data_IF_967197973046
#
_entry.id   IF_967197973046
#
_cell.length_a   1.000
_cell.length_b   1.000
_cell.length_c   1.000
_cell.angle_alpha   90.00
_cell.angle_beta   90.00
_cell.angle_gamma   90.00
#
_symmetry.space_group_name_H-M   'P 1'
#
loop_
_entity.id
_entity.type
_entity.pdbx_description
1 polymer ?
#
# COMPACT_ATOMS: atom_id res chain seq x y z
N UNK A 1 19.96 48.26 33.81
CA UNK A 1 21.62 48.67 32.88
C UNK A 1 20.95 50.14 32.38
N UNK A 2 19.58 50.77 32.77
CA UNK A 2 19.65 52.17 32.04
C UNK A 2 20.36 52.93 32.13
N UNK A 3 21.23 53.50 33.33
CA UNK A 3 21.52 54.62 33.40
C UNK A 3 23.29 54.61 32.93
N UNK A 4 24.04 53.57 31.99
CA UNK A 4 25.19 53.99 32.03
C UNK A 4 24.88 54.62 30.54
N UNK A 5 23.51 54.32 29.57
CA UNK A 5 23.26 54.60 28.35
C UNK A 5 22.62 56.59 27.97
N UNK A 6 22.21 57.02 29.11
CA UNK A 6 21.83 58.38 29.24
C UNK A 6 23.32 59.23 29.54
N UNK A 7 24.11 59.04 30.05
CA UNK A 7 25.32 59.99 30.49
C UNK A 7 26.08 60.40 29.13
N UNK A 8 25.71 60.31 28.24
CA UNK A 8 26.97 61.12 27.05
C UNK A 8 25.73 62.43 26.86
N UNK A 9 24.09 62.11 26.97
CA UNK A 9 23.44 63.03 26.75
C UNK A 9 22.89 64.11 27.61
N UNK A 10 23.63 63.47 28.84
CA UNK A 10 23.41 64.31 30.29
C UNK A 10 24.44 65.08 30.39
N UNK A 11 25.51 64.55 29.88
CA UNK A 11 27.12 65.49 29.53
C UNK A 11 26.78 66.71 28.62
N UNK A 12 26.68 66.31 27.53
CA UNK A 12 26.10 67.27 26.55
C UNK A 12 25.45 68.34 26.72
N UNK A 13 24.27 68.11 27.48
CA UNK A 13 22.99 68.82 27.97
C UNK A 13 23.96 69.81 29.27
N UNK A 14 24.98 69.31 29.97
CA UNK A 14 25.22 70.03 30.76
C UNK A 14 25.96 71.21 30.26
N UNK A 15 27.09 70.41 29.09
CA UNK A 15 28.20 71.29 28.55
C UNK A 15 27.49 72.52 27.81
N UNK A 16 26.39 72.52 27.50
CA UNK A 16 25.51 73.72 26.64
C UNK A 16 25.29 74.54 27.41
N UNK A 17 24.52 74.30 28.65
CA UNK A 17 24.29 75.51 29.81
C UNK A 17 26.11 75.97 29.98
N UNK A 18 26.55 75.25 30.33
CA UNK A 18 27.88 75.97 30.85
C UNK A 18 28.33 77.09 29.53
N UNK A 19 28.16 76.01 28.55
CA UNK A 19 28.60 77.57 27.00
C UNK A 19 28.02 78.44 27.29
N UNK A 20 26.73 78.92 27.52
CA UNK A 20 25.85 79.73 27.49
C UNK A 20 25.92 80.66 28.28
N UNK A 21 26.33 80.21 29.95
CA UNK A 21 27.12 80.57 31.19
C UNK A 21 28.47 81.62 30.57
N UNK A 22 29.22 80.76 29.86
CA UNK A 22 30.30 81.42 29.63
C UNK A 22 30.32 81.98 28.67
N UNK A 23 29.67 82.41 27.46
CA UNK A 23 29.11 83.03 26.11
C UNK A 23 27.82 84.71 27.17
N UNK A 24 27.55 84.54 27.75
CA UNK A 24 27.26 85.69 28.43
C UNK A 24 28.22 86.66 29.53
N UNK A 25 28.66 85.60 30.01
CA UNK A 25 30.06 86.53 30.62
C UNK A 25 31.25 87.13 30.01
N UNK A 26 31.70 86.25 29.05
CA UNK A 26 32.07 87.01 27.48
C UNK A 26 32.03 88.13 26.92
N UNK A 27 30.50 88.21 26.64
CA UNK A 27 29.66 89.60 26.21
C UNK A 27 29.99 90.51 26.96
N UNK A 28 29.41 89.81 28.50
CA UNK A 28 29.53 91.96 29.27
C UNK A 28 31.21 92.20 29.60
N UNK A 29 32.20 91.17 29.31
CA UNK A 29 33.76 91.21 29.76
C UNK A 29 34.12 92.16 28.46
N UNK A 30 33.46 92.01 27.01
CA UNK A 30 33.98 92.62 26.12
C UNK A 30 35.16 91.57 25.60
N UNK A 31 34.98 90.59 25.94
CA UNK A 31 36.01 89.40 25.29
C UNK A 31 35.31 88.37 24.12
N UNK A 32 35.68 89.36 22.79
CA UNK A 32 34.98 88.87 22.15
C UNK A 32 35.53 87.04 21.10
N UNK A 33 36.79 87.27 21.76
CA UNK A 33 37.34 85.95 21.08
C UNK A 33 36.51 84.27 22.08
N UNK A 34 36.68 84.86 23.29
CA UNK A 34 36.26 83.77 24.15
C UNK A 34 34.24 83.84 23.63
N UNK A 35 33.68 84.87 23.63
CA UNK A 35 32.55 84.91 22.96
C UNK A 35 32.05 83.67 21.49
N UNK A 36 33.26 84.53 20.41
CA UNK A 36 33.21 83.24 19.18
C UNK A 36 33.49 81.43 20.01
N UNK A 37 34.63 81.64 20.91
CA UNK A 37 34.58 79.76 21.34
C UNK A 37 34.00 79.46 22.06
N UNK A 38 32.84 80.43 22.84
CA UNK A 38 31.30 79.37 23.53
C UNK A 38 30.54 79.20 22.35
N UNK A 39 30.47 79.68 21.66
CA UNK A 39 29.55 79.95 20.04
C UNK A 39 29.81 78.72 19.81
N UNK A 40 30.86 78.67 18.89
CA UNK A 40 31.39 77.38 18.68
C UNK A 40 31.45 76.02 19.41
N UNK A 41 31.51 75.85 19.97
CA UNK A 41 31.90 74.43 21.51
C UNK A 41 29.92 74.48 21.37
N UNK A 42 28.93 75.60 21.93
CA UNK A 42 27.85 75.01 21.84
C UNK A 42 27.15 75.04 20.33
N UNK A 43 27.64 75.32 19.44
CA UNK A 43 27.29 74.64 18.19
C UNK A 43 27.76 73.33 18.23
N UNK A 44 29.24 72.89 18.72
CA UNK A 44 29.43 70.97 18.64
C UNK A 44 28.57 70.45 19.23
N UNK A 45 28.73 70.78 20.88
CA UNK A 45 27.95 70.14 21.60
C UNK A 45 26.44 69.81 21.30
N UNK A 46 25.85 70.85 20.33
CA UNK A 46 24.32 70.77 19.91
C UNK A 46 24.36 69.45 18.96
N UNK A 47 25.42 69.92 18.08
CA UNK A 47 25.44 68.84 17.32
C UNK A 47 25.50 67.24 17.47
N UNK A 48 26.36 67.22 18.50
CA UNK A 48 26.67 66.11 19.22
C UNK A 48 25.33 65.64 20.16
N UNK A 49 24.60 66.38 20.57
CA UNK A 49 23.68 65.97 21.77
C UNK A 49 22.28 66.00 20.65
N UNK A 50 22.22 66.27 19.44
CA UNK A 50 21.23 65.98 18.42
C UNK A 50 21.89 64.73 17.96
N UNK A 51 22.79 64.45 17.72
CA UNK A 51 23.43 63.09 16.93
C UNK A 51 23.12 61.78 18.07
N UNK A 52 23.42 62.53 19.41
CA UNK A 52 22.68 60.87 20.11
C UNK A 52 21.73 60.93 20.31
N UNK A 53 20.68 61.70 19.52
CA UNK A 53 18.89 61.80 19.87
C UNK A 53 18.58 60.91 18.82
N UNK A 54 19.42 61.35 17.54
CA UNK A 54 18.81 60.79 16.40
C UNK A 54 19.47 59.45 16.17
N UNK A 55 20.45 59.31 16.48
CA UNK A 55 20.88 57.60 16.17
C UNK A 55 19.76 56.72 16.23
N UNK A 56 19.14 56.53 15.08
CA UNK A 56 18.34 55.12 15.37
C UNK A 56 18.98 54.16 16.24
N UNK A 57 17.74 54.11 17.10
CA UNK A 57 18.10 52.77 17.91
C UNK A 57 18.12 51.61 17.03
N UNK A 58 19.43 50.81 17.29
CA UNK A 58 19.22 49.56 16.90
C UNK A 58 18.64 48.51 18.21
N UNK A 59 17.24 49.01 17.26
CA UNK A 59 16.46 47.58 18.18
C UNK A 59 16.54 45.87 17.50
N UNK A 60 17.43 45.51 18.33
CA UNK A 60 17.49 44.24 18.27
C UNK A 60 16.46 43.98 17.00
N UNK A 61 16.50 42.70 16.20
CA UNK A 61 14.95 42.44 15.67
C UNK A 61 14.68 41.33 15.94
N UNK A 62 13.82 41.17 16.55
CA UNK A 62 12.86 40.58 17.21
C UNK A 62 13.26 39.28 17.33
N UNK A 63 13.98 38.17 18.07
CA UNK A 63 14.91 37.22 18.12
C UNK A 63 13.68 36.22 17.06
N UNK A 64 14.19 35.59 16.16
CA UNK A 64 14.02 35.02 15.40
C UNK A 64 13.75 33.36 15.68
N UNK A 65 13.96 33.23 17.44
CA UNK A 65 13.85 32.36 18.51
C UNK A 65 12.09 31.97 18.49
N UNK A 66 11.54 33.37 18.76
CA UNK A 66 10.17 33.18 19.06
C UNK A 66 9.12 32.26 17.90
N UNK A 67 9.60 32.85 16.42
CA UNK A 67 8.89 32.23 15.48
C UNK A 67 9.69 30.77 15.38
N UNK A 68 10.17 30.17 15.20
CA UNK A 68 11.08 28.96 14.96
C UNK A 68 10.13 28.58 16.27
N UNK A 69 10.79 28.96 17.21
CA UNK A 69 9.61 27.78 18.60
C UNK A 69 8.05 27.86 18.61
N UNK A 70 7.08 29.08 17.52
CA UNK A 70 5.78 29.06 17.64
C UNK A 70 5.98 27.77 16.08
N UNK A 71 6.52 27.92 15.32
CA UNK A 71 6.44 26.87 14.38
C UNK A 71 7.12 26.15 14.66
N UNK A 72 7.68 25.35 15.66
CA UNK A 72 8.27 23.79 16.34
C UNK A 72 6.58 22.88 17.30
N UNK A 73 6.97 24.25 17.83
CA UNK A 73 4.99 24.04 18.52
C UNK A 73 4.26 23.62 17.95
N UNK A 74 4.29 24.40 16.73
CA UNK A 74 2.93 23.99 15.84
C UNK A 74 2.72 22.51 14.70
N UNK A 75 4.26 22.43 14.84
CA UNK A 75 4.78 21.28 14.22
C UNK A 75 4.14 20.04 15.19
N UNK A 76 4.43 19.98 16.33
CA UNK A 76 4.56 19.11 17.69
C UNK A 76 3.04 18.97 17.69
N UNK A 77 2.47 19.95 17.43
CA UNK A 77 0.87 19.80 17.68
C UNK A 77 0.11 18.77 16.23
N UNK A 78 0.71 19.30 15.49
CA UNK A 78 0.39 18.55 14.08
C UNK A 78 0.46 17.18 14.02
N UNK A 79 2.11 16.34 14.47
CA UNK A 79 2.44 15.40 14.52
C UNK A 79 1.84 14.32 15.75
N UNK A 80 1.40 15.25 16.99
CA UNK A 80 0.79 14.59 18.05
C UNK A 80 -0.75 14.56 17.61
N UNK A 81 -1.18 14.97 16.99
CA UNK A 81 -2.71 14.66 16.20
C UNK A 81 -3.13 13.74 15.04
N UNK A 82 -1.25 13.34 14.58
CA UNK A 82 -1.69 12.08 13.56
C UNK A 82 -1.97 10.59 14.48
N UNK A 83 -2.92 10.12 14.25
CA UNK A 83 -2.77 8.60 14.54
C UNK A 83 -2.34 7.55 14.53
N UNK A 84 -1.22 7.81 13.19
CA UNK A 84 0.13 6.80 12.76
C UNK A 84 1.13 6.71 13.90
N UNK A 85 1.52 6.11 13.99
CA UNK A 85 3.00 6.16 15.24
C UNK A 85 3.95 6.29 14.68
N UNK A 86 4.55 7.60 14.54
CA UNK A 86 5.78 7.87 13.94
C UNK A 86 7.14 8.08 15.02
N UNK A 87 8.03 7.47 14.07
CA UNK A 87 9.63 6.80 14.60
C UNK A 87 10.40 7.75 14.02
N UNK A 88 11.27 8.29 14.53
CA UNK A 88 12.84 8.69 14.26
C UNK A 88 13.97 7.52 14.43
N UNK A 89 14.56 7.15 13.51
CA UNK A 89 15.77 6.33 13.82
C UNK A 89 16.87 6.60 13.48
N UNK A 90 17.75 6.83 14.37
CA UNK A 90 19.50 7.20 14.19
C UNK A 90 20.42 5.94 14.70
N UNK A 91 20.96 5.63 13.76
CA UNK A 91 22.07 4.72 13.94
C UNK A 91 21.59 3.43 15.11
N UNK A 92 20.57 2.98 15.51
CA UNK A 92 20.11 1.77 15.73
C UNK A 92 19.21 2.73 17.70
N UNK A 93 19.10 3.94 17.41
CA UNK A 93 18.04 4.84 18.74
C UNK A 93 17.08 4.81 17.97
N UNK A 94 16.01 4.31 18.20
CA UNK A 94 14.30 4.55 18.03
C UNK A 94 13.93 5.73 19.15
N UNK A 95 13.72 6.55 18.70
CA UNK A 95 12.16 7.79 19.60
C UNK A 95 11.09 8.23 19.15
N UNK A 96 10.62 8.00 19.94
CA UNK A 96 8.81 8.16 19.39
C UNK A 96 8.59 10.14 19.25
N UNK A 97 8.29 9.97 17.65
CA UNK A 97 8.00 11.32 17.36
C UNK A 97 6.53 11.96 18.20
N UNK A 98 5.97 11.12 17.79
CA UNK A 98 4.21 11.79 18.06
C UNK A 98 3.41 10.81 19.27
N UNK A 99 2.52 11.50 19.73
CA UNK A 99 1.56 10.42 21.00
C UNK A 99 1.29 9.02 20.70
N UNK A 100 0.62 8.75 19.48
CA UNK A 100 0.53 7.65 18.64
C UNK A 100 1.87 6.78 19.18
N UNK A 101 3.21 6.71 18.98
CA UNK A 101 4.34 6.25 19.09
C UNK A 101 4.48 6.31 20.65
N UNK A 102 4.64 7.40 21.09
CA UNK A 102 5.00 7.52 22.75
C UNK A 102 3.58 6.07 23.03
N UNK A 103 2.32 6.12 22.92
CA UNK A 103 1.55 5.12 23.42
C UNK A 103 1.74 3.70 23.43
N UNK A 104 2.18 3.60 22.19
CA UNK A 104 2.93 2.10 21.27
C UNK A 104 3.47 1.29 21.93
N UNK A 105 4.69 2.24 22.76
CA UNK A 105 6.15 1.91 23.42
C UNK A 105 5.90 2.02 24.84
N UNK A 106 5.08 2.50 25.07
CA UNK A 106 4.98 2.83 26.51
C UNK A 106 6.01 4.30 26.86
N UNK A 107 6.44 4.61 25.78
CA UNK A 107 7.41 5.31 26.29
C UNK A 107 7.42 7.25 26.04
N UNK A 108 7.82 7.86 26.67
CA UNK A 108 7.93 9.32 26.61
C UNK A 108 8.68 9.70 25.48
N UNK A 109 9.87 9.38 24.81
CA UNK A 109 10.78 9.31 24.02
C UNK A 109 11.30 8.22 23.59
N UNK A 110 12.38 7.76 24.06
CA UNK A 110 13.37 6.87 23.45
C UNK A 110 12.58 5.35 23.49
N UNK A 111 12.52 4.43 22.24
CA UNK A 111 11.87 2.95 22.54
C UNK A 111 13.25 2.58 23.19
N UNK A 112 13.08 1.72 24.17
CA UNK A 112 14.13 1.04 25.03
C UNK A 112 13.15 -0.75 25.96
N UNK A 113 13.47 -1.50 25.27
CA UNK A 113 14.40 -2.29 24.13
C UNK A 113 13.85 -1.86 23.02
N UNK A 114 14.74 -1.07 22.20
CA UNK A 114 14.15 -0.81 20.40
C UNK A 114 14.03 -2.29 19.57
N UNK A 115 13.06 -2.55 19.09
CA UNK A 115 12.83 -3.82 17.93
C UNK A 115 13.94 -3.79 17.00
N UNK A 116 14.61 -4.96 16.95
CA UNK A 116 15.86 -5.10 15.99
C UNK A 116 15.46 -4.98 14.45
N UNK A 117 14.05 -5.25 14.77
CA UNK A 117 13.53 -5.52 13.19
C UNK A 117 13.92 -3.64 12.68
N UNK A 118 14.03 -2.80 13.33
CA UNK A 118 13.88 -1.60 13.03
C UNK A 118 14.93 -1.02 12.25
N UNK A 119 16.09 -1.91 12.64
CA UNK A 119 17.40 -1.41 12.36
C UNK A 119 17.96 -2.04 11.25
N UNK A 120 17.05 -2.89 10.71
CA UNK A 120 17.07 -3.53 9.46
C UNK A 120 16.48 -2.40 8.18
N UNK A 121 17.34 -1.74 7.15
CA UNK A 121 16.42 -0.95 6.22
C UNK A 121 16.02 -1.73 5.23
N UNK A 122 15.86 -2.57 4.95
CA UNK A 122 15.00 -3.44 4.75
C UNK A 122 13.28 -4.52 4.83
N UNK A 123 13.49 -4.15 6.26
CA UNK A 123 12.22 -4.68 6.92
C UNK A 123 11.71 -3.66 6.49
N UNK A 124 9.96 -4.48 6.40
CA UNK A 124 8.83 -3.59 6.05
C UNK A 124 7.76 -3.84 6.61
N UNK A 125 8.19 -4.79 7.79
CA UNK A 125 6.81 -5.39 8.60
C UNK A 125 7.56 -5.63 9.81
N UNK A 126 6.79 -5.17 11.30
CA UNK A 126 7.00 -5.20 12.12
C UNK A 126 5.92 -6.02 13.14
N UNK A 127 6.33 -7.46 13.74
CA UNK A 127 5.69 -7.34 15.01
C UNK A 127 5.40 -6.51 16.49
N UNK A 128 4.51 -6.16 17.14
CA UNK A 128 4.90 -5.35 18.41
C UNK A 128 3.57 -5.67 19.12
N UNK A 129 3.51 -6.46 19.82
CA UNK A 129 2.53 -6.85 20.52
C UNK A 129 1.46 -7.93 20.54
N UNK A 130 1.68 -8.87 19.47
CA UNK A 130 1.04 -9.38 19.01
C UNK A 130 -0.11 -8.75 17.14
N UNK A 131 -0.03 -7.95 17.35
CA UNK A 131 -0.08 -7.07 16.12
C UNK A 131 0.93 -6.78 14.97
N UNK A 132 0.49 -7.16 13.61
CA UNK A 132 1.65 -6.67 12.30
C UNK A 132 1.48 -5.75 11.85
N UNK A 133 2.51 -4.75 11.86
CA UNK A 133 2.66 -2.88 11.28
C UNK A 133 3.57 -3.26 10.21
N UNK A 134 3.25 -2.68 9.05
CA UNK A 134 3.97 -2.27 7.88
C UNK A 134 4.83 -1.22 8.48
N UNK A 135 5.64 -1.05 7.95
CA UNK A 135 6.67 0.34 8.15
C UNK A 135 7.10 0.91 6.76
N UNK A 136 6.49 2.19 6.70
CA UNK A 136 7.07 2.84 5.74
C UNK A 136 8.23 4.09 6.38
N UNK A 137 9.23 3.92 5.12
CA UNK A 137 10.37 4.61 5.48
C UNK A 137 10.55 5.55 4.84
N UNK A 138 11.35 6.98 5.64
CA UNK A 138 11.46 8.27 4.47
C UNK A 138 13.39 8.35 4.92
N UNK A 139 14.09 8.12 3.80
CA UNK A 139 15.36 8.83 4.58
C UNK A 139 15.89 9.94 4.26
N UNK A 140 16.52 10.12 5.25
CA UNK A 140 16.26 11.80 5.14
C UNK A 140 18.17 12.38 5.01
N UNK A 141 18.40 13.39 4.47
CA UNK A 141 19.48 13.80 4.19
C UNK A 141 21.10 13.47 5.01
N UNK A 142 20.46 13.86 6.14
CA UNK A 142 21.72 13.15 7.36
C UNK A 142 21.88 12.17 8.03
N UNK A 143 21.27 11.07 6.87
CA UNK A 143 21.38 9.61 7.62
C UNK A 143 20.88 9.40 8.22
N UNK A 144 19.61 9.54 8.59
CA UNK A 144 18.39 9.19 9.82
C UNK A 144 17.01 8.32 8.77
N UNK A 145 16.40 8.22 9.18
CA UNK A 145 14.98 8.26 8.78
C UNK A 145 14.24 7.96 9.67
N UNK A 146 13.37 8.65 9.15
CA UNK A 146 11.62 8.53 10.15
C UNK A 146 10.45 7.49 9.15
N UNK A 147 9.96 6.43 10.42
CA UNK A 147 9.54 5.33 9.66
C UNK A 147 7.63 5.51 9.98
N UNK A 148 7.37 5.89 9.84
CA UNK A 148 5.41 5.57 10.07
C UNK A 148 5.12 4.00 10.52
N UNK A 149 4.51 3.70 11.01
CA UNK A 149 4.01 2.47 11.47
C UNK A 149 2.27 2.26 11.25
N UNK A 150 2.33 1.85 10.44
CA UNK A 150 0.45 1.02 9.83
C UNK A 150 0.48 0.27 9.92
N UNK A 151 -0.61 0.40 11.07
CA UNK A 151 -1.50 -0.97 11.05
C UNK A 151 -2.33 -2.15 10.06
N UNK A 152 -1.67 -3.06 9.93
CA UNK A 152 -2.34 -3.85 8.85
C UNK A 152 -3.47 -4.61 8.66
N UNK A 153 -3.38 -4.72 10.65
CA UNK A 153 -4.75 -6.00 10.74
C UNK A 153 -5.99 -5.22 10.48
N UNK A 154 -6.10 -3.92 10.78
CA UNK A 154 -7.71 -3.44 10.38
C UNK A 154 -7.82 -3.33 9.02
N UNK A 155 -6.68 -3.04 8.23
CA UNK A 155 -7.39 -3.29 6.60
C UNK A 155 -6.84 -4.45 6.23
N UNK A 156 -6.54 -5.53 6.61
CA UNK A 156 -6.47 -6.94 6.05
C UNK A 156 -8.29 -7.23 6.66
N UNK A 157 -8.23 -7.07 7.53
CA UNK A 157 -9.77 -7.47 8.05
C UNK A 157 -10.76 -6.36 7.69
N UNK A 158 -10.36 -5.53 6.77
CA UNK A 158 -11.72 -4.92 6.77
C UNK A 158 -11.68 -4.89 5.06
N UNK A 159 -10.75 -5.80 4.21
CA UNK A 159 -10.60 -6.18 2.76
C UNK A 159 -10.96 -7.32 2.91
N UNK A 160 -10.80 -8.46 4.19
CA UNK A 160 -11.11 -9.68 4.31
C UNK A 160 -12.74 -9.92 4.33
N UNK A 161 -13.47 -8.95 5.19
CA UNK A 161 -15.11 -8.64 5.30
C UNK A 161 -15.45 -8.65 4.43
N UNK A 162 -14.76 -7.30 3.66
CA UNK A 162 -15.37 -6.63 1.97
C UNK A 162 -15.48 -8.07 0.98
N UNK A 163 -14.28 -8.44 1.15
CA UNK A 163 -14.19 -9.68 0.30
C UNK A 163 -15.43 -10.58 0.39
N UNK A 164 -15.59 -11.05 1.75
CA UNK A 164 -16.77 -12.09 2.25
C UNK A 164 -17.91 -11.81 1.89
N UNK A 165 -18.26 -10.57 2.34
CA UNK A 165 -19.39 -10.15 1.79
C UNK A 165 -20.05 -10.09 0.41
N UNK A 166 -18.42 -9.63 -0.37
CA UNK A 166 -19.18 -9.96 -1.98
C UNK A 166 -19.02 -11.26 -2.33
N UNK A 167 -18.28 -12.13 -1.86
CA UNK A 167 -18.63 -13.30 -2.19
C UNK A 167 -19.83 -14.21 -1.56
N UNK A 168 -20.62 -13.66 -0.31
CA UNK A 168 -22.05 -13.95 0.13
C UNK A 168 -23.20 -13.22 -1.06
N UNK A 169 -22.85 -12.09 -1.27
CA UNK A 169 -23.95 -11.29 -2.12
C UNK A 169 -23.64 -11.92 -3.59
N UNK A 170 -22.48 -12.55 -4.17
CA UNK A 170 -22.46 -13.34 -5.46
C UNK A 170 -23.54 -14.80 -5.30
N UNK A 171 -23.05 -15.32 -3.59
CA UNK A 171 -23.36 -16.82 -3.90
C UNK A 171 -24.92 -16.58 -3.56
N UNK A 172 -25.79 -15.49 -3.00
CA UNK A 172 -26.56 -15.25 -3.38
C UNK A 172 -27.77 -15.41 -4.36
N UNK A 173 -27.23 -14.33 -5.18
CA UNK A 173 -27.37 -14.08 -6.42
C UNK A 173 -27.56 -15.45 -7.98
N UNK A 174 -26.18 -16.12 -7.53
CA UNK A 174 -26.15 -17.33 -8.44
C UNK A 174 -27.27 -18.65 -7.61
N UNK A 175 -27.14 -18.44 -6.66
CA UNK A 175 -28.26 -19.72 -5.89
C UNK A 175 -29.65 -19.34 -6.05
N UNK A 176 -29.71 -18.28 -6.08
CA UNK A 176 -31.31 -17.74 -6.85
C UNK A 176 -31.39 -18.01 -8.61
N UNK A 177 -30.54 -17.58 -9.09
CA UNK A 177 -30.72 -18.04 -10.48
C UNK A 177 -30.53 -18.96 -10.96
N UNK A 178 -29.68 -20.07 -10.15
CA UNK A 178 -29.86 -21.58 -10.20
C UNK A 178 -30.99 -22.59 -10.22
N UNK A 179 -31.50 -21.75 -8.65
CA UNK A 179 -32.92 -22.37 -7.87
C UNK A 179 -34.02 -22.11 -9.14
N UNK A 180 -34.69 -21.06 -9.23
CA UNK A 180 -35.36 -20.43 -9.80
C UNK A 180 -36.23 -21.17 -11.22
N UNK A 181 -35.48 -21.35 -11.73
CA UNK A 181 -35.55 -22.37 -13.40
C UNK A 181 -35.53 -24.02 -12.78
N UNK A 182 -34.62 -24.66 -11.68
CA UNK A 182 -35.12 -25.96 -11.20
C UNK A 182 -36.52 -25.87 -10.83
N UNK A 183 -37.22 -25.12 -10.07
CA UNK A 183 -38.01 -24.56 -9.26
C UNK A 183 -39.56 -25.01 -10.68
N UNK A 184 -38.99 -24.01 -11.28
CA UNK A 184 -40.10 -24.01 -12.82
C UNK A 184 -40.36 -24.82 -13.35
N UNK A 185 -38.82 -25.64 -13.51
CA UNK A 185 -39.00 -27.01 -14.54
C UNK A 185 -39.53 -28.27 -13.97
N UNK A 186 -38.95 -28.16 -12.10
CA UNK A 186 -40.43 -28.88 -11.95
C UNK A 186 -41.75 -28.67 -11.36
N UNK A 187 -42.68 -27.93 -11.42
CA UNK A 187 -43.63 -27.59 -11.72
C UNK A 187 -44.17 -27.79 -12.85
N UNK A 188 -43.49 -26.92 -14.37
CA UNK A 188 -43.58 -28.14 -15.32
C UNK A 188 -43.70 -29.35 -15.67
N UNK A 189 -43.07 -30.06 -14.89
CA UNK A 189 -42.81 -31.41 -15.09
C UNK A 189 -44.29 -32.42 -14.12
N UNK A 190 -44.83 -31.56 -13.25
CA UNK A 190 -45.78 -32.01 -12.55
C UNK A 190 -47.63 -31.30 -13.47
N UNK A 191 -47.08 -30.36 -13.99
CA UNK A 191 -48.27 -29.80 -15.13
C UNK A 191 -48.39 -30.90 -16.11
N UNK A 192 -47.59 -31.55 -16.64
CA UNK A 192 -47.25 -32.18 -17.88
C UNK A 192 -47.30 -33.89 -17.24
N UNK A 193 -47.75 -34.11 -16.15
CA UNK A 193 -48.33 -35.09 -15.60
C UNK A 193 -49.67 -35.19 -15.37
N UNK A 194 -50.95 -34.05 -15.36
CA UNK A 194 -51.73 -34.30 -15.50
C UNK A 194 -53.02 -34.77 -16.48
N UNK A 195 -52.45 -34.58 -17.54
CA UNK A 195 -53.16 -34.88 -18.75
C UNK A 195 -53.58 -36.66 -18.80
N UNK A 196 -54.51 -37.03 -19.38
CA UNK A 196 -54.67 -38.77 -19.72
C UNK A 196 -53.76 -39.47 -20.11
N UNK A 197 -53.53 -38.58 -20.81
CA UNK A 197 -52.11 -39.13 -21.80
C UNK A 197 -50.71 -38.59 -21.65
N UNK A 198 -49.82 -38.63 -21.07
CA UNK A 198 -48.47 -38.17 -20.90
C UNK A 198 -47.50 -38.09 -22.24
N UNK A 199 -46.86 -37.33 -22.40
CA UNK A 199 -45.96 -36.62 -23.30
C UNK A 199 -44.66 -37.35 -22.88
N UNK A 200 -44.26 -38.55 -23.38
CA UNK A 200 -42.84 -38.90 -22.68
C UNK A 200 -41.81 -38.15 -23.21
N UNK A 201 -41.89 -37.54 -24.44
CA UNK A 201 -40.73 -37.23 -24.82
C UNK A 201 -40.52 -35.48 -24.12
N UNK A 202 -41.22 -35.08 -23.57
CA UNK A 202 -41.65 -33.69 -22.90
C UNK A 202 -41.02 -34.37 -21.45
N UNK A 203 -41.53 -34.83 -20.99
CA UNK A 203 -41.47 -35.51 -19.94
C UNK A 203 -39.84 -35.85 -19.69
N UNK A 204 -39.28 -36.10 -20.26
CA UNK A 204 -37.55 -36.81 -20.75
C UNK A 204 -36.84 -35.32 -21.11
N UNK A 205 -37.25 -34.08 -22.00
CA UNK A 205 -36.40 -33.17 -21.97
C UNK A 205 -36.61 -32.12 -20.43
N UNK A 206 -37.42 -32.30 -19.90
CA UNK A 206 -37.90 -31.44 -18.34
C UNK A 206 -37.11 -31.59 -17.60
N UNK A 207 -37.01 -33.10 -17.30
CA UNK A 207 -35.89 -34.33 -16.27
C UNK A 207 -34.24 -33.84 -16.89
N UNK A 208 -34.20 -33.84 -18.09
CA UNK A 208 -32.76 -33.74 -18.72
C UNK A 208 -32.19 -32.50 -18.21
N UNK A 209 -33.04 -31.43 -18.86
CA UNK A 209 -32.89 -30.12 -18.41
C UNK A 209 -32.45 -29.50 -16.98
N UNK A 210 -33.87 -30.20 -16.21
CA UNK A 210 -33.62 -30.17 -14.45
C UNK A 210 -32.56 -30.95 -14.08
N UNK A 211 -32.13 -32.16 -14.48
CA UNK A 211 -30.75 -32.73 -14.20
C UNK A 211 -29.58 -31.78 -14.46
N UNK A 212 -29.20 -30.88 -15.61
CA UNK A 212 -28.33 -30.02 -16.51
C UNK A 212 -27.89 -29.12 -15.13
N UNK A 213 -29.22 -28.17 -15.02
CA UNK A 213 -28.69 -27.38 -13.96
C UNK A 213 -29.10 -27.68 -12.36
N UNK A 214 -29.51 -29.01 -11.85
CA UNK A 214 -29.38 -29.07 -10.99
C UNK A 214 -27.48 -29.39 -10.63
N UNK A 215 -26.63 -30.02 -11.79
CA UNK A 215 -24.81 -30.49 -11.97
C UNK A 215 -24.53 -28.96 -11.56
N UNK A 216 -24.80 -27.84 -12.18
CA UNK A 216 -24.25 -26.72 -12.59
C UNK A 216 -24.47 -25.82 -11.13
N UNK A 217 -25.13 -26.19 -10.54
CA UNK A 217 -25.64 -25.49 -9.19
C UNK A 217 -24.96 -26.43 -8.09
N UNK A 218 -24.51 -27.84 -8.16
CA UNK A 218 -23.58 -28.78 -7.37
C UNK A 218 -22.44 -28.72 -8.21
N UNK A 219 -21.91 -27.92 -9.47
CA UNK A 219 -20.59 -27.67 -9.43
C UNK A 219 -20.20 -26.13 -8.97
N UNK A 220 -21.05 -25.52 -9.25
CA UNK A 220 -21.24 -24.17 -8.52
C UNK A 220 -20.42 -23.53 -7.41
N UNK A 221 -21.41 -24.66 -6.23
CA UNK A 221 -21.29 -24.83 -4.71
C UNK A 221 -19.62 -25.51 -4.33
N UNK A 222 -19.49 -26.46 -5.24
CA UNK A 222 -17.89 -27.12 -4.67
C UNK A 222 -16.83 -26.15 -5.06
N UNK A 223 -17.07 -25.19 -6.56
CA UNK A 223 -16.19 -24.38 -6.77
C UNK A 223 -16.38 -23.19 -5.60
N UNK A 224 -17.81 -22.38 -5.06
CA UNK A 224 -17.37 -21.60 -4.34
C UNK A 224 -16.92 -22.20 -2.87
N UNK A 225 -17.01 -23.95 -2.43
CA UNK A 225 -16.53 -24.07 -1.17
C UNK A 225 -14.86 -23.98 -1.33
N UNK A 226 -14.35 -24.71 -2.43
CA UNK A 226 -12.62 -24.42 -2.81
C UNK A 226 -11.87 -22.82 -2.65
N UNK A 227 -13.19 -21.87 -3.28
CA UNK A 227 -12.52 -20.61 -3.17
C UNK A 227 -12.44 -19.95 -1.74
N UNK A 228 -13.62 -20.29 -1.03
CA UNK A 228 -14.14 -20.11 0.39
C UNK A 228 -13.07 -20.56 1.51
N UNK A 229 -12.91 -21.39 1.30
CA UNK A 229 -12.02 -22.32 2.73
C UNK A 229 -10.81 -23.04 1.82
N UNK A 230 -9.86 -21.81 1.32
CA UNK A 230 -8.59 -22.18 1.08
C UNK A 230 -7.92 -22.30 2.06
N UNK A 231 -7.17 -23.31 2.81
CA UNK A 231 -6.28 -23.25 4.11
C UNK A 231 -5.35 -22.40 3.60
N UNK A 232 -4.64 -22.30 5.20
CA UNK A 232 -2.85 -21.66 4.51
C UNK A 232 -2.18 -22.75 4.00
N UNK A 233 -1.19 -22.74 2.95
CA UNK A 233 -0.52 -23.17 2.50
C UNK A 233 0.45 -24.20 3.42
N UNK A 234 0.96 -25.30 3.35
CA UNK A 234 1.65 -26.49 4.12
C UNK A 234 2.81 -26.38 2.89
N UNK A 235 4.04 -25.16 2.65
CA UNK A 235 5.10 -25.33 1.98
C UNK A 235 5.98 -26.92 2.37
N UNK A 236 6.22 -27.10 1.83
CA UNK A 236 7.44 -28.20 1.92
C UNK A 236 8.01 -28.18 0.18
N UNK A 237 9.47 -28.57 0.24
CA UNK A 237 10.17 -28.95 -0.41
C UNK A 237 9.80 -29.49 -2.10
N UNK A 238 9.42 -29.54 -2.76
CA UNK A 238 8.75 -29.95 -4.37
C UNK A 238 9.83 -29.64 -5.00
N UNK A 239 10.27 -30.66 -5.76
CA UNK A 239 10.43 -30.95 -6.80
C UNK A 239 9.72 -30.90 -8.46
N UNK A 240 10.23 -29.93 -8.57
CA UNK A 240 9.28 -28.83 -9.73
C UNK A 240 9.25 -29.51 -11.17
N UNK A 241 10.06 -30.35 -11.76
CA UNK A 241 10.13 -31.25 -13.14
C UNK A 241 9.48 -32.19 -12.49
N UNK A 242 8.85 -33.06 -11.08
CA UNK A 242 8.53 -34.16 -11.11
C UNK A 242 6.72 -33.60 -10.90
N UNK A 243 6.65 -32.71 -10.28
CA UNK A 243 5.07 -31.61 -10.81
C UNK A 243 4.86 -31.35 -11.68
N UNK A 244 5.67 -31.19 -12.82
CA UNK A 244 5.33 -30.43 -13.78
C UNK A 244 4.67 -31.93 -14.87
N UNK A 245 5.83 -32.94 -15.07
CA UNK A 245 5.33 -34.17 -15.31
C UNK A 245 4.23 -34.79 -14.97
N UNK A 246 3.73 -34.61 -13.90
CA UNK A 246 2.58 -34.88 -13.40
C UNK A 246 1.31 -34.29 -14.09
N UNK A 247 1.47 -33.19 -14.14
CA UNK A 247 0.31 -32.19 -14.88
C UNK A 247 -0.04 -32.65 -16.55
N UNK A 248 1.51 -32.53 -16.67
CA UNK A 248 1.65 -33.06 -18.34
C UNK A 248 0.95 -34.26 -18.53
N UNK A 249 0.93 -35.27 -17.58
CA UNK A 249 0.00 -36.63 -17.64
C UNK A 249 -1.45 -36.25 -18.03
N UNK A 250 -1.35 -36.27 -16.83
CA UNK A 250 -3.04 -35.52 -16.39
C UNK A 250 -3.85 -34.65 -18.05
N UNK A 251 -2.86 -33.83 -18.10
CA UNK A 251 -3.07 -33.10 -19.42
C UNK A 251 -3.47 -33.80 -20.74
N UNK A 252 -2.45 -34.88 -20.72
CA UNK A 252 -2.62 -35.65 -22.19
C UNK A 252 -3.74 -36.47 -21.94
N UNK A 253 -3.94 -37.09 -20.92
CA UNK A 253 -5.30 -38.45 -20.38
C UNK A 253 -6.89 -37.20 -21.03
N UNK A 254 -6.34 -36.10 -20.42
CA UNK A 254 -7.76 -34.98 -21.04
C UNK A 254 -8.03 -34.57 -22.09
N UNK A 255 -6.86 -34.22 -22.51
CA UNK A 255 -7.01 -33.78 -24.51
C UNK A 255 -5.45 -34.25 -25.04
N UNK A 256 -5.94 -35.91 -25.45
CA UNK A 256 -5.36 -36.40 -25.95
C UNK A 256 -4.82 -35.51 -27.69
N UNK A 257 -5.28 -34.50 -28.12
CA UNK A 257 -5.08 -34.48 -29.28
C UNK A 257 -4.74 -33.02 -29.11
N UNK A 258 -4.47 -32.65 -28.24
CA UNK A 258 -3.43 -31.52 -27.56
C UNK A 258 -1.65 -31.64 -27.58
N UNK A 259 -1.13 -31.24 -27.71
CA UNK A 259 0.34 -31.25 -27.46
C UNK A 259 0.40 -30.14 -26.07
N UNK A 260 0.96 -30.43 -24.96
CA UNK A 260 1.71 -29.75 -24.29
C UNK A 260 3.04 -29.68 -24.25
N UNK A 261 3.56 -29.06 -24.51
CA UNK A 261 5.10 -28.59 -24.37
C UNK A 261 5.21 -27.69 -22.74
N UNK A 262 6.20 -29.19 -22.08
CA UNK A 262 6.84 -28.79 -20.46
C UNK A 262 8.12 -28.56 -20.77
N UNK A 263 8.06 -27.19 -20.02
CA UNK A 263 10.04 -27.24 -19.67
C UNK A 263 9.99 -26.18 -18.04
N UNK A 264 10.70 -27.46 -17.74
CA UNK A 264 10.83 -26.90 -15.79
C UNK A 264 12.55 -27.14 -15.14
N UNK A 265 12.66 -26.06 -14.11
CA UNK A 265 14.13 -26.21 -13.93
C UNK A 265 13.89 -27.51 -13.20
N UNK A 266 15.41 -28.05 -13.23
CA UNK A 266 15.74 -29.53 -12.11
C UNK A 266 16.02 -28.70 -10.33
N UNK A 267 14.65 -27.81 -9.96
CA UNK A 267 15.04 -27.42 -8.83
C UNK A 267 14.01 -27.63 -7.67
N UNK A 268 14.36 -27.87 -6.74
CA UNK A 268 13.49 -27.82 -5.37
C UNK A 268 12.64 -26.05 -4.96
N UNK A 269 11.45 -26.53 -4.78
CA UNK A 269 10.83 -25.13 -4.70
C UNK A 269 9.82 -25.19 -3.01
N UNK A 270 10.30 -24.57 -2.00
CA UNK A 270 9.02 -24.93 -0.91
C UNK A 270 7.91 -24.33 -1.01
N UNK A 271 6.71 -24.91 -1.35
CA UNK A 271 5.46 -24.57 -1.78
C UNK A 271 4.95 -25.96 -1.56
N UNK A 272 3.11 -25.53 -1.59
CA UNK A 272 2.01 -26.37 -1.24
C UNK A 272 1.73 -26.82 -2.79
N UNK A 273 2.27 -28.39 -2.91
CA UNK A 273 2.31 -29.09 -4.06
C UNK A 273 0.55 -29.58 -4.52
N UNK A 274 0.23 -29.33 -3.78
CA UNK A 274 -1.63 -29.62 -4.33
C UNK A 274 -2.22 -28.40 -4.32
N UNK A 275 -2.50 -27.27 -3.31
CA UNK A 275 -2.78 -26.20 -4.21
C UNK A 275 -1.95 -25.68 -5.34
N UNK A 276 -0.64 -25.79 -5.48
CA UNK A 276 -0.14 -25.34 -7.14
C UNK A 276 -0.61 -26.09 -8.29
N UNK A 277 -0.87 -27.38 -7.96
CA UNK A 277 -1.05 -28.41 -8.81
C UNK A 277 -2.99 -27.95 -9.29
N UNK A 278 -3.59 -27.31 -8.22
CA UNK A 278 -4.86 -26.95 -8.44
C UNK A 278 -5.24 -26.27 -9.29
N UNK A 279 -3.89 -25.09 -8.86
CA UNK A 279 -3.69 -23.59 -9.67
C UNK A 279 -3.33 -23.74 -10.99
N UNK A 280 -2.15 -24.60 -11.46
CA UNK A 280 -1.78 -24.79 -12.73
C UNK A 280 -2.69 -25.97 -13.28
N UNK A 281 -3.37 -26.15 -12.63
CA UNK A 281 -4.40 -27.61 -13.54
C UNK A 281 -6.11 -26.32 -14.22
N UNK A 282 -5.92 -25.67 -13.01
CA UNK A 282 -6.92 -24.64 -13.83
C UNK A 282 -6.71 -23.48 -15.15
N UNK A 283 -5.51 -23.04 -14.99
CA UNK A 283 -4.96 -22.09 -15.78
C UNK A 283 -4.69 -23.49 -17.33
N UNK A 284 -4.20 -24.42 -17.23
CA UNK A 284 -4.22 -25.29 -18.40
C UNK A 284 -5.27 -26.03 -18.93
N UNK A 285 -6.64 -26.25 -17.95
CA UNK A 285 -7.56 -25.91 -18.41
C UNK A 285 -8.28 -24.86 -19.22
N UNK A 286 -8.04 -23.68 -18.79
CA UNK A 286 -8.65 -22.76 -19.54
C UNK A 286 -7.58 -22.55 -20.52
N UNK A 287 -6.33 -22.74 -21.07
CA UNK A 287 -5.74 -22.74 -22.26
C UNK A 287 -5.99 -23.87 -23.21
N UNK A 288 -5.96 -25.02 -22.77
CA UNK A 288 -6.97 -25.75 -23.82
C UNK A 288 -8.28 -25.46 -24.43
N UNK A 289 -9.49 -25.29 -23.45
CA UNK A 289 -10.25 -24.41 -23.64
C UNK A 289 -10.25 -23.61 -24.86
N UNK A 290 -9.41 -22.55 -24.26
CA UNK A 290 -8.96 -21.33 -25.54
C UNK A 290 -8.88 -21.97 -26.83
N UNK A 291 -7.92 -23.20 -26.70
CA UNK A 291 -7.31 -23.36 -27.94
C UNK A 291 -8.00 -24.66 -28.75
N UNK A 292 -9.40 -24.68 -28.56
CA UNK A 292 -10.64 -25.62 -28.98
C UNK A 292 -10.98 -25.23 -30.49
N UNK A 293 -10.98 -24.01 -30.83
CA UNK A 293 -10.97 -23.47 -31.96
C UNK A 293 -9.78 -23.05 -33.32
N UNK A 294 -8.77 -23.26 -32.18
CA UNK A 294 -7.27 -23.19 -32.97
C UNK A 294 -6.66 -24.25 -32.93
N UNK A 295 -6.31 -23.96 -34.81
CA UNK A 295 -4.88 -24.83 -35.27
C UNK A 295 -4.11 -24.61 -35.76
N UNK A 296 -2.72 -25.44 -35.40
CA UNK A 296 -2.37 -25.79 -34.50
C UNK A 296 -2.82 -25.49 -33.13
N UNK A 297 -3.17 -25.98 -31.99
CA UNK A 297 -3.50 -25.62 -30.59
C UNK A 297 -1.87 -25.69 -30.42
N UNK A 298 -1.24 -24.83 -29.23
CA UNK A 298 0.03 -24.71 -28.93
C UNK A 298 -0.43 -24.23 -27.10
N UNK A 299 0.30 -25.21 -26.78
CA UNK A 299 -0.03 -24.86 -25.22
C UNK A 299 1.58 -25.26 -24.23
N UNK A 300 2.00 -24.21 -23.52
CA UNK A 300 3.17 -24.57 -22.67
C UNK A 300 2.94 -23.80 -21.35
N UNK A 301 4.20 -24.87 -20.43
CA UNK A 301 4.20 -24.69 -19.16
C UNK A 301 5.76 -24.65 -19.05
N UNK A 302 5.64 -23.38 -18.31
CA UNK A 302 7.83 -22.80 -17.79
C UNK A 302 7.52 -22.86 -16.35
N UNK A 303 8.24 -23.05 -15.61
CA UNK A 303 9.21 -23.43 -14.43
C UNK A 303 10.34 -22.96 -14.75
N UNK A 304 10.22 -21.61 -14.43
CA UNK A 304 11.95 -21.06 -14.00
C UNK A 304 12.56 -20.83 -12.63
N UNK A 305 13.71 -21.15 -12.13
CA UNK A 305 13.68 -20.63 -11.04
C UNK A 305 14.78 -19.21 -10.86
N UNK A 306 14.86 -18.19 -11.28
CA UNK A 306 15.60 -16.79 -10.94
C UNK A 306 15.69 -15.67 -10.08
N UNK A 307 16.54 -15.44 -9.17
CA UNK A 307 16.56 -14.28 -9.22
C UNK A 307 15.80 -14.45 -7.37
N UNK A 308 16.06 -15.56 -6.77
CA UNK A 308 14.95 -16.09 -5.48
C UNK A 308 13.99 -15.99 -5.84
N UNK A 309 13.33 -16.17 -6.95
CA UNK A 309 12.14 -16.28 -7.23
C UNK A 309 11.76 -17.66 -8.12
N UNK A 310 10.53 -17.81 -7.86
CA UNK A 310 9.92 -19.31 -9.07
C UNK A 310 8.97 -18.65 -10.19
N UNK A 311 9.04 -18.50 -11.48
CA UNK A 311 8.34 -17.99 -12.17
C UNK A 311 7.38 -19.19 -12.87
N UNK A 312 6.05 -19.13 -13.16
CA UNK A 312 5.46 -20.36 -13.84
C UNK A 312 4.46 -19.63 -14.64
N UNK A 313 4.90 -20.34 -16.04
CA UNK A 313 4.38 -19.59 -17.04
C UNK A 313 3.18 -20.84 -17.82
N UNK A 314 1.72 -20.43 -18.46
CA UNK A 314 1.28 -20.67 -18.79
C UNK A 314 0.87 -20.16 -20.08
N UNK A 315 1.38 -20.52 -21.27
CA UNK A 315 1.13 -20.21 -22.47
C UNK A 315 0.33 -20.97 -23.36
N UNK A 316 -0.46 -19.99 -24.35
CA UNK A 316 -1.61 -20.23 -25.15
C UNK A 316 -1.14 -19.70 -26.27
N UNK A 317 -1.91 -19.81 -27.31
CA UNK A 317 -1.98 -19.45 -28.40
C UNK A 317 -3.41 -19.01 -29.39
N UNK A 318 -4.34 -19.49 -28.50
CA UNK A 318 -5.88 -19.20 -28.09
C UNK A 318 -5.93 -17.58 -28.60
N UNK A 319 -7.17 -17.21 -28.97
CA UNK A 319 -7.94 -15.71 -29.41
C UNK A 319 -7.52 -14.80 -28.57
N UNK A 320 -6.72 -15.27 -27.10
CA UNK A 320 -6.34 -14.14 -26.31
C UNK A 320 -7.71 -13.54 -25.47
N UNK A 321 -7.43 -12.38 -24.54
CA UNK A 321 -8.82 -11.98 -23.72
C UNK A 321 -8.71 -10.61 -24.14
N UNK A 322 -10.25 -10.49 -24.63
CA UNK A 322 -10.24 -9.13 -24.96
C UNK A 322 -10.28 -7.91 -23.96
N UNK A 323 -9.51 -6.54 -24.13
CA UNK A 323 -9.18 -5.90 -23.74
C UNK A 323 -10.36 -4.81 -22.89
N UNK A 324 -11.50 -5.21 -22.82
CA UNK A 324 -12.94 -4.84 -21.85
C UNK A 324 -12.75 -5.89 -20.70
N UNK A 325 -12.46 -6.85 -20.94
CA UNK A 325 -12.41 -8.12 -20.19
C UNK A 325 -11.48 -8.10 -19.11
N UNK A 326 -10.26 -8.37 -19.62
CA UNK A 326 -8.90 -8.23 -18.76
C UNK A 326 -9.25 -7.60 -16.96
N UNK A 327 -9.80 -6.46 -17.49
CA UNK A 327 -9.69 -6.08 -15.65
C UNK A 327 -11.02 -7.03 -14.55
N UNK A 328 -12.05 -7.84 -15.39
CA UNK A 328 -12.51 -8.80 -15.02
C UNK A 328 -12.31 -10.88 -14.66
N UNK A 329 -11.25 -10.79 -15.39
CA UNK A 329 -10.75 -12.24 -15.17
C UNK A 329 -10.62 -13.09 -14.19
N UNK A 330 -10.05 -12.15 -13.67
CA UNK A 330 -10.12 -12.70 -11.72
C UNK A 330 -10.66 -12.84 -11.05
N UNK A 331 -12.27 -11.60 -11.41
CA UNK A 331 -12.96 -11.86 -10.39
C UNK A 331 -13.67 -13.04 -10.22
N UNK A 332 -14.26 -13.65 -9.03
CA UNK A 332 -14.79 -15.04 -8.93
C UNK A 332 -16.63 -14.95 -9.93
N UNK A 333 -16.51 -16.12 -10.31
CA UNK A 333 -18.09 -16.71 -11.22
C UNK A 333 -17.92 -15.29 -12.33
N UNK A 334 -16.85 -14.78 -12.50
CA UNK A 334 -16.68 -14.17 -14.10
C UNK A 334 -16.65 -15.23 -14.99
N UNK A 335 -17.80 -15.79 -15.58
CA UNK A 335 -17.06 -16.68 -17.26
C UNK A 335 -17.95 -16.55 -17.97
N UNK A 336 -17.35 -16.21 -19.76
CA UNK A 336 -17.76 -15.98 -21.08
C UNK A 336 -18.01 -17.51 -21.79
N UNK A 337 -18.11 -18.36 -21.14
CA UNK A 337 -18.42 -19.96 -21.28
C UNK A 337 -19.71 -20.36 -20.56
N UNK A 338 -20.65 -21.45 -21.81
CA UNK A 338 -21.91 -21.84 -21.22
C UNK A 338 -22.12 -22.62 -19.66
N UNK A 339 -20.97 -23.49 -19.78
CA UNK A 339 -20.37 -24.71 -18.80
C UNK A 339 -19.44 -24.26 -17.82
N UNK A 340 -18.80 -22.87 -17.98
CA UNK A 340 -17.83 -22.45 -16.83
C UNK A 340 -18.29 -21.74 -15.29
N UNK A 341 -17.39 -22.05 -14.40
CA UNK A 341 -18.00 -22.29 -12.82
C UNK A 341 -17.10 -20.55 -12.72
N UNK A 342 -16.27 -20.23 -13.93
CA UNK A 342 -15.55 -19.01 -13.66
C UNK A 342 -14.74 -18.59 -11.95
N UNK A 343 -14.94 -19.77 -11.80
CA UNK A 343 -13.81 -19.70 -10.10
C UNK A 343 -12.26 -20.60 -10.88
N UNK A 344 -11.85 -21.02 -11.65
CA UNK A 344 -10.67 -21.36 -11.93
C UNK A 344 -9.58 -20.25 -12.13
N UNK A 345 -9.86 -19.30 -12.66
CA UNK A 345 -8.63 -18.09 -12.91
C UNK A 345 -8.44 -17.28 -11.15
N UNK A 346 -9.82 -17.12 -10.08
CA UNK A 346 -9.59 -16.48 -9.11
C UNK A 346 -9.33 -17.36 -8.24
N UNK A 347 -9.13 -18.51 -8.37
CA UNK A 347 -8.67 -19.53 -7.43
C UNK A 347 -6.80 -19.80 -7.64
N UNK A 348 -6.70 -19.71 -8.92
CA UNK A 348 -5.11 -19.46 -9.07
C UNK A 348 -4.54 -18.81 -8.46
N UNK A 349 -5.56 -17.03 -8.71
CA UNK A 349 -4.90 -15.86 -8.21
C UNK A 349 -4.90 -16.10 -6.71
N UNK A 350 -6.20 -16.57 -5.75
CA UNK A 350 -5.80 -16.52 -4.60
C UNK A 350 -4.91 -17.22 -3.68
N UNK A 351 -4.58 -19.00 -4.94
CA UNK A 351 -3.66 -19.95 -4.24
C UNK A 351 -2.18 -18.82 -4.57
N UNK A 352 -1.77 -18.14 -5.53
CA UNK A 352 -0.48 -17.69 -6.03
C UNK A 352 -0.38 -16.12 -4.61
N UNK A 353 -1.55 -15.61 -4.46
CA UNK A 353 -0.90 -14.66 -3.06
C UNK A 353 -0.89 -15.66 -1.73
N UNK A 354 -1.74 -16.61 -1.27
CA UNK A 354 -1.34 -17.38 -0.17
C UNK A 354 -0.20 -17.65 0.10
N UNK A 355 0.85 -17.92 -1.32
CA UNK A 355 1.91 -18.76 -1.29
C UNK A 355 2.85 -17.01 -1.52
N UNK A 356 2.57 -16.03 -1.24
CA UNK A 356 3.45 -14.73 -1.00
C UNK A 356 3.59 -14.06 -2.31
N UNK A 357 3.16 -14.62 -3.64
CA UNK A 357 3.43 -13.94 -4.77
C UNK A 357 1.99 -13.77 -5.79
N UNK A 358 2.01 -13.30 -7.11
CA UNK A 358 1.03 -12.54 -8.09
C UNK A 358 1.04 -13.52 -8.97
N UNK A 359 -0.13 -13.58 -9.58
CA UNK A 359 -0.52 -14.19 -10.60
C UNK A 359 -0.88 -12.91 -11.81
N UNK A 360 -0.35 -12.62 -12.91
CA UNK A 360 -0.44 -11.92 -14.33
C UNK A 360 -0.76 -12.18 -15.13
N UNK A 361 -1.69 -11.65 -15.87
CA UNK A 361 -1.82 -12.42 -17.47
C UNK A 361 -0.96 -11.08 -18.60
N UNK A 362 -0.29 -11.71 -19.61
CA UNK A 362 0.18 -10.86 -20.48
C UNK A 362 0.06 -11.33 -21.72
N UNK A 363 -0.62 -10.01 -22.20
CA UNK A 363 -1.05 -10.44 -23.85
C UNK A 363 0.22 -10.07 -25.02
N UNK A 364 0.22 -11.17 -25.28
CA UNK A 364 1.05 -11.27 -26.79
C UNK A 364 0.26 -11.77 -27.80
N UNK A 365 0.38 -12.02 -28.90
CA UNK A 365 0.14 -13.24 -29.82
C UNK A 365 -0.12 -14.33 -28.85
N UNK A 366 -1.59 -14.58 -28.66
CA UNK A 366 -2.05 -15.72 -27.47
C UNK A 366 -1.87 -15.04 -26.50
N UNK A 367 -2.09 -15.77 -25.06
CA UNK A 367 -2.43 -15.57 -23.75
C UNK A 367 -0.98 -16.49 -22.94
N UNK A 368 -0.30 -15.18 -22.66
CA UNK A 368 0.46 -15.99 -21.07
C UNK A 368 -0.31 -15.77 -19.50
N UNK A 369 -0.59 -16.67 -18.82
CA UNK A 369 -0.80 -16.05 -17.17
C UNK A 369 0.75 -16.54 -16.60
N UNK A 370 1.05 -15.74 -15.63
CA UNK A 370 2.27 -15.76 -15.11
C UNK A 370 2.12 -15.64 -13.67
N UNK A 371 2.55 -16.32 -13.34
CA UNK A 371 2.52 -16.44 -11.69
C UNK A 371 3.81 -16.37 -11.05
N UNK A 372 4.18 -15.32 -10.70
CA UNK A 372 5.50 -14.87 -9.59
C UNK A 372 5.07 -15.55 -8.22
N UNK A 373 6.62 -16.28 -7.56
CA UNK A 373 6.32 -16.90 -6.47
C UNK A 373 7.73 -16.00 -5.59
N UNK A 374 8.11 -15.64 -4.52
CA UNK A 374 9.20 -15.42 -3.98
C UNK A 374 10.04 -16.80 -3.26
N UNK A 375 10.99 -16.42 -2.87
CA UNK A 375 11.19 -17.75 -2.11
C UNK A 375 10.81 -16.85 -0.70
N UNK A 376 9.99 -17.91 0.10
CA UNK A 376 9.85 -17.57 1.27
C UNK A 376 10.64 -18.07 2.42
N UNK A 377 11.39 -17.11 2.79
CA UNK A 377 12.90 -17.10 3.77
C UNK A 377 12.84 -16.14 4.98
#
# INVERSE_FOLDING_TARGET
>A
MGFRRSLPAIVSGLGLVACGIAGTIACHAGLWGLLTGAILAAIWLGTLHWWALVRPRDVPPPAATGRADADAMALRILLDAAPTPLLAIDRGAVRALNRAARAMFATPDRVLPAPAILDDPAATRLLHEGRRWRIDRVAMPDGRSVAALIDIEHEERTAEARAAADLIQILGHELMNGLAPIVSLADSGMAALRPREIDRDLLHEILGTLSRRAEGLQHFTKAYRALARLPPPVRQPVALRGMADDLARLFAGRWPDMALSVTADAAEWPLDRDQLCQALWALLQNAAEACLATAPPRIALRLRVADRCLTIEVEDNGPGVPPDKTGHIFRPFHTTKPDGTGVGLSLARQIALAHGGLLTLQQVPGTIFRMVLPDAR
#
